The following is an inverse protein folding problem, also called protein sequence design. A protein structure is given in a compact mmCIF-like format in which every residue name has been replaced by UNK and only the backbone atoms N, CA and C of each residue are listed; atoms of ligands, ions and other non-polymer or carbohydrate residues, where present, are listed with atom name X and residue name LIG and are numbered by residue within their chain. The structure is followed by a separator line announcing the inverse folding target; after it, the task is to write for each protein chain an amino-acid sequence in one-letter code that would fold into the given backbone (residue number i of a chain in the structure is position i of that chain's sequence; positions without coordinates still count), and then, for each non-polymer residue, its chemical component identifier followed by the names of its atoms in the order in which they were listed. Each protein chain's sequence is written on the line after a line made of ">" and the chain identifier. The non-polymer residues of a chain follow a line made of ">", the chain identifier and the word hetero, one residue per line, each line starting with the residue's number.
data_IF_504571557024
#
_entry.id   IF_504571557024
#
_cell.length_a   1.000
_cell.length_b   1.000
_cell.length_c   1.000
_cell.angle_alpha   90.00
_cell.angle_beta   90.00
_cell.angle_gamma   90.00
#
_symmetry.space_group_name_H-M   'P 1'
#
loop_
_entity.id
_entity.type
_entity.pdbx_description
1 polymer ?
#
# COMPACT_ATOMS: atom_id res chain seq x y z
N UNK A 1 18.78 11.31 4.39
CA UNK A 1 17.81 11.34 5.55
C UNK A 1 16.65 11.92 4.47
N UNK A 2 15.66 10.51 3.64
CA UNK A 2 14.93 11.09 3.10
C UNK A 2 13.80 11.80 3.47
N UNK A 3 13.44 13.09 3.26
CA UNK A 3 12.02 13.93 3.73
C UNK A 3 11.25 13.56 2.75
N UNK A 4 10.14 12.65 3.64
CA UNK A 4 8.66 12.47 3.18
C UNK A 4 8.20 13.75 1.99
N UNK A 5 8.09 13.87 0.87
CA UNK A 5 8.10 15.01 0.44
C UNK A 5 6.94 15.66 0.33
N UNK A 6 6.45 16.56 -0.03
CA UNK A 6 4.78 17.37 0.26
C UNK A 6 3.94 16.26 -0.24
N UNK A 7 4.14 15.72 -1.38
CA UNK A 7 3.54 14.97 -1.98
C UNK A 7 3.13 13.60 -1.42
N UNK A 8 3.99 13.27 -0.59
CA UNK A 8 3.64 11.59 0.51
C UNK A 8 2.71 11.74 1.55
N UNK A 9 2.47 13.14 1.72
CA UNK A 9 2.04 13.75 3.46
C UNK A 9 0.50 12.72 3.17
N UNK A 10 -0.48 13.05 2.01
CA UNK A 10 -1.59 12.55 1.60
C UNK A 10 -1.55 10.78 2.10
N UNK A 11 -0.58 9.87 1.76
CA UNK A 11 -0.35 8.70 1.75
C UNK A 11 0.15 8.10 2.44
N UNK A 12 1.04 9.15 3.40
CA UNK A 12 1.40 9.07 5.12
C UNK A 12 -0.10 9.41 6.36
N UNK A 13 -1.10 10.05 5.99
CA UNK A 13 -1.94 10.37 6.72
C UNK A 13 -2.91 8.93 6.40
N UNK A 14 -3.41 8.65 5.24
CA UNK A 14 -4.11 7.65 4.86
C UNK A 14 -3.50 6.36 5.55
N UNK A 15 -1.92 6.24 5.14
CA UNK A 15 -1.65 5.16 6.48
C UNK A 15 -1.27 5.16 7.82
N UNK A 16 -1.13 6.25 8.33
CA UNK A 16 -1.82 6.05 9.90
C UNK A 16 -3.17 6.09 10.06
N UNK A 17 -4.03 6.65 9.44
CA UNK A 17 -5.54 6.44 9.43
C UNK A 17 -6.01 4.75 9.36
N UNK A 18 -5.90 4.66 8.55
CA UNK A 18 -5.52 2.88 8.22
C UNK A 18 -5.24 2.01 9.41
N UNK A 19 -3.96 1.95 10.32
CA UNK A 19 -3.30 1.83 11.46
C UNK A 19 -3.97 1.65 12.12
N UNK A 20 -4.31 3.06 12.88
CA UNK A 20 -5.75 3.54 13.68
C UNK A 20 -6.31 2.40 13.68
N UNK A 21 -7.19 2.29 12.60
CA UNK A 21 -8.42 1.34 13.00
C UNK A 21 -8.43 -0.05 12.80
N UNK A 22 -6.81 -0.68 12.00
CA UNK A 22 -6.79 -2.09 12.40
C UNK A 22 -6.45 -2.30 13.76
N UNK A 23 -5.49 -1.20 14.84
CA UNK A 23 -5.37 -1.47 16.23
C UNK A 23 -6.70 -1.70 16.53
N UNK A 24 -7.85 -0.83 16.60
CA UNK A 24 -9.23 -0.66 17.22
C UNK A 24 -9.71 -2.10 16.63
N UNK A 25 -9.10 -2.79 15.49
CA UNK A 25 -9.96 -4.01 15.03
C UNK A 25 -9.32 -5.00 15.77
N UNK A 26 -8.05 -5.26 16.35
CA UNK A 26 -7.26 -6.29 16.76
C UNK A 26 -7.99 -6.33 18.60
N UNK A 27 -8.23 -5.27 18.93
CA UNK A 27 -8.45 -4.89 20.00
C UNK A 27 -9.84 -5.38 20.33
N UNK A 28 -10.65 -4.74 19.07
CA UNK A 28 -11.67 -5.99 19.26
C UNK A 28 -11.99 -7.34 19.03
N UNK A 29 -11.21 -7.76 18.74
CA UNK A 29 -10.78 -9.64 18.50
C UNK A 29 -10.18 -9.86 19.25
N UNK A 30 -9.12 -9.35 20.26
CA UNK A 30 -8.81 -9.85 21.40
C UNK A 30 -10.28 -10.15 22.55
N UNK A 31 -11.26 -9.18 22.55
CA UNK A 31 -12.24 -9.18 23.42
C UNK A 31 -13.44 -10.38 22.97
N UNK A 32 -13.67 -10.34 21.57
CA UNK A 32 -14.66 -11.16 20.99
C UNK A 32 -14.20 -12.11 20.56
N UNK A 33 -14.93 -13.33 20.61
CA UNK A 33 -14.56 -14.78 19.46
C UNK A 33 -14.26 -14.95 18.26
N UNK A 34 -13.61 -15.30 17.67
CA UNK A 34 -13.60 -15.22 15.89
C UNK A 34 -14.40 -15.40 15.09
N UNK A 35 -15.40 -16.57 16.01
CA UNK A 35 -17.11 -16.80 15.43
C UNK A 35 -17.79 -16.33 15.78
N UNK A 36 -18.78 -15.60 15.45
CA UNK A 36 -20.37 -15.23 16.32
C UNK A 36 -21.46 -15.80 15.53
N UNK A 37 -22.32 -16.15 16.71
CA UNK A 37 -23.53 -16.81 16.14
C UNK A 37 -24.43 -15.68 16.35
N UNK A 38 -25.13 -15.58 14.38
CA UNK A 38 -26.24 -14.91 14.59
C UNK A 38 -27.38 -15.18 16.02
N UNK A 39 -28.58 -14.87 15.92
CA UNK A 39 -29.89 -14.65 16.53
C UNK A 39 -30.64 -16.22 15.73
N UNK A 40 -30.12 -16.37 14.23
CA UNK A 40 -30.89 -17.31 13.63
C UNK A 40 -30.03 -18.75 13.59
N UNK A 41 -29.03 -18.64 14.14
CA UNK A 41 -28.06 -19.97 14.32
C UNK A 41 -27.27 -20.04 13.56
N UNK A 42 -27.16 -19.31 12.58
CA UNK A 42 -25.78 -19.28 11.54
C UNK A 42 -24.48 -18.67 12.30
N UNK A 43 -23.18 -19.66 11.72
CA UNK A 43 -21.97 -19.02 12.25
C UNK A 43 -21.67 -17.92 11.24
N UNK A 44 -21.06 -16.86 11.67
CA UNK A 44 -20.38 -15.62 11.27
C UNK A 44 -18.98 -15.42 11.43
N UNK A 45 -18.10 -15.23 10.53
CA UNK A 45 -17.05 -14.91 11.29
C UNK A 45 -17.12 -13.42 11.89
N UNK A 46 -16.24 -13.69 13.10
CA UNK A 46 -16.53 -11.58 13.22
C UNK A 46 -16.30 -10.71 12.52
N UNK A 47 -17.16 -9.33 12.26
CA UNK A 47 -16.63 -8.60 11.23
C UNK A 47 -15.65 -7.66 11.67
N UNK A 48 -15.36 -7.63 12.24
CA UNK A 48 -13.62 -6.67 13.00
C UNK A 48 -12.54 -8.00 11.91
N UNK A 49 -12.62 -9.10 11.91
CA UNK A 49 -11.56 -10.00 11.32
C UNK A 49 -11.33 -9.42 9.79
N UNK A 50 -12.74 -8.93 9.10
CA UNK A 50 -12.62 -7.96 8.15
C UNK A 50 -12.55 -7.22 7.92
N UNK A 51 -12.74 -6.19 9.00
CA UNK A 51 -12.07 -4.45 8.82
C UNK A 51 -10.16 -5.27 8.97
N UNK A 52 -9.93 -5.75 10.46
CA UNK A 52 -8.29 -5.68 10.19
C UNK A 52 -7.85 -6.50 8.64
N UNK A 53 -8.25 -7.30 8.39
CA UNK A 53 -7.66 -7.93 7.01
C UNK A 53 -7.52 -6.79 6.18
N UNK A 54 -8.50 -5.67 5.81
CA UNK A 54 -8.75 -4.94 4.80
C UNK A 54 -7.85 -3.87 5.31
N UNK A 55 -7.73 -3.46 7.01
CA UNK A 55 -6.77 -2.32 6.93
C UNK A 55 -4.95 -3.02 6.68
N UNK A 56 -5.02 -4.31 7.06
CA UNK A 56 -3.51 -4.89 6.91
C UNK A 56 -3.19 -4.33 5.26
N UNK A 57 -3.94 -4.93 4.32
CA UNK A 57 -3.96 -5.17 3.13
C UNK A 57 -3.82 -3.20 2.42
N UNK A 58 -4.61 -2.27 2.73
CA UNK A 58 -4.11 -0.97 2.39
C UNK A 58 -2.91 -0.16 3.08
N UNK A 59 -2.50 -0.93 4.16
CA UNK A 59 -0.91 -0.62 4.60
C UNK A 59 0.03 -1.36 3.86
N UNK A 60 -0.28 -1.86 3.13
CA UNK A 60 0.75 -2.58 2.64
C UNK A 60 1.15 -2.15 0.96
N UNK A 61 -0.37 -1.49 0.50
CA UNK A 61 -0.51 -0.97 -0.58
C UNK A 61 -0.17 0.60 -0.50
N UNK A 62 -0.12 1.39 0.53
CA UNK A 62 0.77 2.51 0.99
C UNK A 62 1.73 2.23 1.06
N UNK A 63 2.90 1.61 1.75
CA UNK A 63 3.85 0.92 1.63
C UNK A 63 4.60 0.77 0.38
N UNK A 64 3.59 0.73 -0.37
CA UNK A 64 4.35 0.17 -2.18
C UNK A 64 4.73 1.69 -3.03
N UNK A 65 3.43 2.32 -2.43
CA UNK A 65 3.60 3.81 -3.29
C UNK A 65 4.42 4.54 -2.44
N UNK A 66 4.81 4.45 -1.52
CA UNK A 66 6.02 5.57 -1.01
C UNK A 66 7.44 5.05 -1.63
N UNK A 67 7.66 4.47 -2.87
CA UNK A 67 8.87 3.83 -3.04
C UNK A 67 10.38 2.99 -2.08
N UNK A 68 9.14 2.85 -0.82
CA UNK A 68 9.54 2.08 -0.07
C UNK A 68 10.18 0.66 -0.48
N UNK A 69 9.41 -0.22 -0.99
CA UNK A 69 9.68 -1.67 -1.78
C UNK A 69 10.65 -1.80 -2.92
N UNK A 70 11.72 -2.48 -3.56
CA UNK A 70 12.67 -2.75 -4.50
C UNK A 70 11.74 -2.71 -5.81
N UNK A 71 10.40 -3.17 -5.92
CA UNK A 71 10.02 -3.24 -7.19
C UNK A 71 9.33 -1.79 -7.67
N UNK A 72 9.04 -1.34 -6.35
CA UNK A 72 8.80 0.61 -7.10
C UNK A 72 9.87 1.24 -7.57
N UNK A 73 11.09 0.59 -7.19
CA UNK A 73 12.55 1.31 -7.30
C UNK A 73 13.02 0.78 -8.84
N UNK A 74 12.94 -0.48 -9.44
CA UNK A 74 13.20 -0.87 -10.61
C UNK A 74 12.64 -0.61 -11.97
N UNK A 75 11.37 0.18 -11.88
CA UNK A 75 11.19 0.62 -12.78
C UNK A 75 11.73 1.65 -13.80
N UNK A 76 12.88 2.02 -13.05
CA UNK A 76 13.27 3.16 -14.26
C UNK A 76 14.34 2.40 -14.85
N UNK A 77 14.47 1.79 -15.65
CA UNK A 77 15.63 1.67 -16.42
C UNK A 77 16.39 2.82 -17.60
N UNK A 78 17.46 3.29 -16.75
CA UNK A 78 18.00 4.13 -17.40
C UNK A 78 18.76 3.64 -18.72
N UNK A 79 18.02 3.37 -20.08
CA UNK A 79 18.87 3.25 -21.35
C UNK A 79 19.31 4.38 -21.65
N UNK A 80 21.31 4.33 -20.90
CA UNK A 80 21.95 5.26 -20.91
C UNK A 80 22.58 5.28 -22.54
N UNK A 81 21.82 5.53 -23.69
CA UNK A 81 22.50 5.75 -25.12
C UNK A 81 23.27 7.13 -25.01
N UNK A 82 24.34 6.95 -25.07
CA UNK A 82 25.54 8.42 -25.44
C UNK A 82 25.47 8.45 -26.84
N UNK A 83 24.86 9.55 -27.18
CA UNK A 83 25.17 10.34 -28.56
C UNK A 83 26.67 10.90 -28.77
N UNK A 84 27.25 10.54 -30.09
CA UNK A 84 28.94 11.19 -30.18
C UNK A 84 29.26 12.48 -29.66
N UNK A 85 27.64 13.30 -29.38
CA UNK A 85 28.12 14.74 -29.01
C UNK A 85 27.92 14.48 -27.64
N UNK A 86 28.26 13.89 -27.03
CA UNK A 86 28.39 14.18 -25.50
C UNK A 86 27.04 14.30 -24.54
N UNK A 87 25.91 14.67 -25.45
CA UNK A 87 25.01 15.20 -24.69
C UNK A 87 23.91 14.03 -24.06
N UNK A 88 23.77 13.99 -23.15
CA UNK A 88 22.70 13.24 -22.18
C UNK A 88 20.96 13.69 -22.23
N UNK A 89 20.70 12.68 -23.31
CA UNK A 89 19.15 12.59 -23.78
C UNK A 89 18.72 11.83 -22.76
N UNK A 90 18.41 11.90 -21.82
CA UNK A 90 17.38 11.18 -20.96
C UNK A 90 15.43 10.52 -21.70
N UNK A 91 15.57 9.73 -22.45
CA UNK A 91 14.80 8.80 -22.77
C UNK A 91 13.21 8.52 -22.09
N UNK A 92 12.40 8.84 -21.28
CA UNK A 92 11.34 8.45 -20.96
C UNK A 92 10.24 7.82 -22.15
N UNK A 93 10.32 6.58 -22.28
CA UNK A 93 9.66 5.48 -22.83
C UNK A 93 8.46 4.98 -21.93
N UNK A 94 7.69 5.75 -22.12
CA UNK A 94 6.56 5.45 -21.75
C UNK A 94 5.58 4.30 -22.34
N UNK A 95 5.84 2.68 -21.69
CA UNK A 95 5.00 1.75 -22.30
C UNK A 95 3.79 2.14 -22.52
N UNK A 96 3.00 2.54 -23.69
CA UNK A 96 1.61 2.55 -23.78
C UNK A 96 1.23 0.59 -23.65
N UNK A 97 -0.34 0.70 -23.11
CA UNK A 97 -0.81 -0.26 -22.51
C UNK A 97 -1.02 -0.49 -24.06
N UNK A 98 -0.83 -2.09 -24.82
CA UNK A 98 -1.38 -2.74 -25.54
C UNK A 98 -2.17 -3.58 -25.22
N UNK A 99 -3.43 -4.06 -26.26
CA UNK A 99 -4.39 -4.56 -25.83
C UNK A 99 -4.13 -5.91 -25.62
#
# INVERSE_FOLDING_TARGET
>A
MGVLTEIDRAAFAAYCQAYGRWVEAEERLGDLPPMVKTPSGYVQQNPWMGVANKQLELMGRYMAEFGMTPASRSRIRTGSEINPEGQLTIILEADAVDL
#
